data_IF_330576926467
#
_entry.id   IF_330576926467
#
_cell.length_a   1.000
_cell.length_b   1.000
_cell.length_c   1.000
_cell.angle_alpha   90.00
_cell.angle_beta   90.00
_cell.angle_gamma   90.00
#
_symmetry.space_group_name_H-M   'P 1'
#
loop_
_entity.id
_entity.type
_entity.pdbx_description
1 polymer ?
#
# COMPACT_ATOMS: atom_id res chain seq x y z
N UNK A 1 1.31 -15.41 -2.92
CA UNK A 1 0.88 -15.33 -4.38
C UNK A 1 1.03 -13.67 -4.38
N UNK A 2 0.98 -12.88 -3.76
CA UNK A 2 0.43 -11.63 -4.06
C UNK A 2 1.51 -10.16 -4.85
N UNK A 3 2.80 -11.05 -4.89
CA UNK A 3 3.48 -10.10 -5.66
C UNK A 3 3.56 -9.78 -6.98
N UNK A 4 2.68 -10.78 -7.84
CA UNK A 4 2.40 -10.77 -9.47
C UNK A 4 1.20 -10.03 -9.76
N UNK A 5 0.48 -9.32 -8.42
CA UNK A 5 -0.52 -8.29 -9.02
C UNK A 5 -0.12 -6.80 -9.13
N UNK A 6 0.83 -6.53 -8.40
CA UNK A 6 1.42 -5.45 -8.00
C UNK A 6 2.42 -5.24 -9.46
N UNK A 7 2.77 -5.96 -9.73
CA UNK A 7 3.93 -5.47 -11.26
C UNK A 7 2.54 -5.43 -12.47
N UNK A 8 1.58 -6.12 -12.55
CA UNK A 8 0.72 -5.44 -13.51
C UNK A 8 -0.06 -4.39 -13.76
N UNK A 9 -0.33 -4.16 -12.61
CA UNK A 9 -0.57 -2.27 -12.34
C UNK A 9 0.38 -1.64 -12.83
N UNK A 10 1.66 -1.79 -12.59
CA UNK A 10 2.24 -0.58 -12.86
C UNK A 10 3.06 -0.94 -14.66
N UNK A 11 2.26 -1.79 -15.27
CA UNK A 11 2.88 -1.55 -16.39
C UNK A 11 1.05 -1.42 -17.45
N UNK A 12 0.36 -0.41 -16.74
CA UNK A 12 -0.58 0.05 -18.08
C UNK A 12 -0.43 0.99 -18.79
N UNK A 13 -0.67 0.60 -19.82
CA UNK A 13 -0.77 1.35 -21.10
C UNK A 13 -1.30 2.92 -21.07
N UNK A 14 -1.15 3.97 -21.77
CA UNK A 14 -2.02 5.41 -21.61
C UNK A 14 -3.19 5.48 -21.90
N UNK A 15 -3.85 4.31 -22.89
CA UNK A 15 -5.10 3.99 -23.05
C UNK A 15 -5.76 3.36 -21.89
N UNK A 16 -5.23 2.55 -21.32
CA UNK A 16 -5.63 1.77 -19.71
C UNK A 16 -6.13 2.79 -18.89
N UNK A 17 -4.74 3.65 -18.54
CA UNK A 17 -4.93 4.57 -17.92
C UNK A 17 -6.21 5.54 -17.89
N UNK A 18 -6.37 6.12 -19.29
CA UNK A 18 -7.32 6.71 -19.82
C UNK A 18 -8.65 6.05 -19.44
N UNK A 19 -9.03 5.00 -19.89
CA UNK A 19 -10.06 4.34 -19.48
C UNK A 19 -10.87 4.64 -18.00
N UNK A 20 -9.64 4.15 -17.18
CA UNK A 20 -9.61 4.17 -15.67
C UNK A 20 -10.64 5.68 -15.35
N UNK A 21 -9.90 6.65 -15.80
CA UNK A 21 -9.88 7.82 -15.52
C UNK A 21 -11.25 8.18 -16.32
N UNK A 22 -11.86 7.52 -17.00
CA UNK A 22 -13.20 8.09 -17.95
C UNK A 22 -14.36 7.32 -16.78
N UNK A 23 -13.97 6.33 -16.12
CA UNK A 23 -15.25 5.98 -15.32
C UNK A 23 -15.41 7.30 -14.06
N UNK A 24 -14.58 7.88 -13.56
CA UNK A 24 -14.80 9.15 -12.71
C UNK A 24 -14.71 10.15 -13.24
N UNK A 25 -14.53 11.02 -14.38
CA UNK A 25 -14.32 12.24 -15.32
C UNK A 25 -14.24 11.70 -15.94
N UNK A 26 -16.07 13.20 -16.31
CA UNK A 26 -16.60 13.07 -17.65
C UNK A 26 -15.83 14.45 -18.31
N UNK A 27 -15.77 13.92 -19.70
CA UNK A 27 -14.57 14.79 -20.87
C UNK A 27 -13.45 14.88 -20.47
N UNK A 28 -13.26 16.21 -20.73
CA UNK A 28 -11.20 16.23 -20.66
C UNK A 28 -10.31 15.14 -21.36
N UNK A 29 -10.72 14.88 -22.18
CA UNK A 29 -10.18 13.55 -23.59
C UNK A 29 -8.28 14.01 -23.48
N UNK A 30 -7.95 15.28 -23.83
CA UNK A 30 -6.90 15.81 -23.84
C UNK A 30 -6.09 15.59 -22.72
N UNK A 31 -6.62 16.15 -21.69
CA UNK A 31 -6.13 16.38 -20.02
C UNK A 31 -5.68 15.34 -19.71
N UNK A 32 -7.10 14.17 -20.05
CA UNK A 32 -6.65 12.86 -19.54
C UNK A 32 -5.51 11.97 -20.31
N UNK A 33 -5.36 12.12 -21.23
CA UNK A 33 -4.37 11.26 -22.60
C UNK A 33 -2.64 12.45 -21.98
N UNK A 34 -2.50 13.60 -21.83
CA UNK A 34 -1.59 14.39 -21.64
C UNK A 34 -1.15 13.55 -20.30
N UNK A 35 -1.55 13.69 -19.35
CA UNK A 35 -1.87 12.80 -17.97
C UNK A 35 -1.48 11.73 -17.51
N UNK A 36 -1.79 10.92 -18.82
CA UNK A 36 -1.56 9.35 -18.71
C UNK A 36 -0.13 8.99 -19.21
N UNK A 37 -0.21 9.98 -20.30
CA UNK A 37 1.47 9.67 -20.87
C UNK A 37 2.61 10.19 -20.05
N UNK A 38 2.25 11.20 -19.54
CA UNK A 38 3.03 11.79 -18.74
C UNK A 38 3.61 10.20 -17.23
N UNK A 39 2.82 10.54 -16.83
CA UNK A 39 2.72 8.79 -15.53
C UNK A 39 3.58 8.03 -16.38
N UNK A 40 2.72 7.50 -17.72
CA UNK A 40 3.43 6.29 -17.94
C UNK A 40 5.15 6.49 -18.42
N UNK A 41 5.50 7.86 -18.56
CA UNK A 41 7.10 8.32 -19.17
C UNK A 41 8.05 7.91 -17.18
N UNK A 42 7.18 8.76 -16.54
CA UNK A 42 7.20 8.52 -14.88
C UNK A 42 7.65 7.13 -14.56
N UNK A 43 7.30 6.54 -15.02
CA UNK A 43 6.65 4.85 -14.14
C UNK A 43 8.12 4.31 -14.95
N UNK A 44 8.31 4.60 -16.79
CA UNK A 44 9.60 3.98 -17.82
C UNK A 44 10.90 4.77 -17.30
N UNK A 45 10.85 5.76 -16.57
CA UNK A 45 11.88 6.38 -16.08
C UNK A 45 12.59 5.45 -14.86
N UNK A 46 11.90 4.86 -14.43
CA UNK A 46 11.84 3.94 -12.28
C UNK A 46 12.62 2.68 -13.36
N UNK A 47 12.43 2.34 -14.26
CA UNK A 47 12.44 0.88 -14.70
C UNK A 47 14.09 1.63 -15.31
N UNK A 48 15.05 2.69 -15.79
CA UNK A 48 16.28 2.72 -16.25
C UNK A 48 17.19 2.68 -15.17
N UNK A 49 18.41 2.38 -16.03
CA UNK A 49 19.78 2.82 -15.04
C UNK A 49 19.86 3.68 -14.34
N UNK A 50 20.28 3.59 -13.54
CA UNK A 50 21.03 4.74 -12.38
C UNK A 50 21.39 5.72 -13.42
N UNK A 51 22.33 5.54 -14.31
CA UNK A 51 23.08 6.93 -15.07
C UNK A 51 21.97 7.13 -16.05
N UNK A 52 21.57 6.91 -16.57
CA UNK A 52 20.67 7.40 -17.33
C UNK A 52 19.16 8.03 -16.73
N UNK A 53 18.81 7.42 -15.40
CA UNK A 53 17.85 8.26 -14.95
C UNK A 53 18.17 9.57 -14.38
N UNK A 54 19.53 9.78 -14.29
CA UNK A 54 19.72 11.27 -14.04
C UNK A 54 19.81 12.57 -15.07
N UNK A 55 19.82 11.43 -16.29
CA UNK A 55 19.91 12.58 -17.63
C UNK A 55 18.64 12.78 -17.79
N UNK A 56 17.19 12.26 -17.55
CA UNK A 56 16.29 12.06 -17.75
C UNK A 56 15.45 12.38 -17.04
N UNK A 57 15.17 14.11 -16.73
CA UNK A 57 14.12 14.88 -16.06
C UNK A 57 13.13 14.87 -15.90
N UNK A 58 12.56 14.28 -14.53
CA UNK A 58 10.91 13.83 -14.32
C UNK A 58 10.36 15.71 -14.81
N UNK A 59 9.35 15.24 -15.96
CA UNK A 59 8.24 16.51 -16.05
C UNK A 59 7.05 16.51 -15.00
N UNK A 60 7.15 17.72 -14.16
CA UNK A 60 6.09 18.51 -13.43
C UNK A 60 4.48 18.69 -14.19
N UNK A 61 3.19 18.60 -14.13
CA UNK A 61 2.37 18.63 -14.76
C UNK A 61 1.80 19.99 -13.86
N UNK A 62 1.51 21.14 -15.14
CA UNK A 62 0.75 21.89 -14.72
C UNK A 62 -0.63 21.80 -14.97
N UNK A 63 -1.69 21.89 -14.47
CA UNK A 63 -3.06 21.84 -15.22
C UNK A 63 -3.95 23.22 -14.99
N UNK A 64 -4.09 24.01 -15.89
CA UNK A 64 -4.72 25.07 -15.68
C UNK A 64 -6.18 24.88 -16.32
N UNK A 65 -7.24 25.67 -15.74
CA UNK A 65 -8.71 25.69 -16.31
C UNK A 65 -9.54 26.29 -15.13
N UNK A 66 -10.72 26.61 -15.29
CA UNK A 66 -11.99 27.00 -14.07
C UNK A 66 -11.87 26.15 -13.08
N UNK A 67 -12.70 26.79 -11.95
CA UNK A 67 -12.69 25.37 -10.63
C UNK A 67 -14.30 24.89 -11.03
N UNK A 68 -13.95 23.73 -10.55
CA UNK A 68 -14.92 22.98 -10.78
C UNK A 68 -14.74 21.45 -11.68
N UNK A 69 -13.80 21.99 -12.65
CA UNK A 69 -13.27 21.06 -14.20
C UNK A 69 -12.54 19.94 -14.04
N UNK A 70 -12.75 19.17 -12.66
CA UNK A 70 -11.65 17.82 -12.22
C UNK A 70 -10.13 17.73 -12.37
N UNK A 71 -9.85 18.77 -12.24
CA UNK A 71 -8.18 18.58 -12.18
C UNK A 71 -7.74 17.96 -10.85
N UNK A 72 -8.41 18.42 -9.51
CA UNK A 72 -7.43 17.74 -8.73
C UNK A 72 -8.18 16.27 -8.35
N UNK A 73 -9.18 15.65 -9.10
CA UNK A 73 -9.72 15.06 -9.03
C UNK A 73 -8.87 14.18 -10.24
N UNK A 74 -8.34 14.33 -11.07
CA UNK A 74 -7.53 14.04 -12.07
C UNK A 74 -6.23 13.70 -11.12
N UNK A 75 -6.03 14.62 -10.58
CA UNK A 75 -4.56 14.43 -9.97
C UNK A 75 -4.72 12.85 -8.84
N UNK A 76 -5.88 12.91 -8.28
CA UNK A 76 -6.18 11.74 -7.04
C UNK A 76 -6.09 10.45 -7.90
N UNK A 77 -6.75 10.80 -8.41
CA UNK A 77 -6.91 9.08 -9.25
C UNK A 77 -5.45 8.53 -9.85
N UNK A 78 -5.06 9.51 -10.58
CA UNK A 78 -3.40 9.20 -10.80
C UNK A 78 -2.66 8.75 -10.28
N UNK A 79 -2.89 9.22 -8.75
CA UNK A 79 -1.84 8.91 -7.47
C UNK A 79 -2.09 7.89 -7.15
N UNK A 80 -3.68 7.42 -7.07
CA UNK A 80 -4.03 6.41 -6.83
C UNK A 80 -3.82 4.70 -7.33
N UNK A 81 -3.96 4.95 -8.87
CA UNK A 81 -3.47 4.32 -10.27
C UNK A 81 -1.88 4.20 -9.89
N UNK A 82 -1.41 4.98 -9.53
CA UNK A 82 0.20 4.60 -9.21
C UNK A 82 0.81 4.31 -8.37
N UNK A 83 -0.78 3.54 -6.88
CA UNK A 83 -0.09 3.66 -5.67
C UNK A 83 0.87 4.55 -5.04
N UNK A 84 0.42 5.70 -5.16
CA UNK A 84 1.57 7.03 -4.46
C UNK A 84 0.66 7.30 -3.50
N UNK A 85 1.27 7.99 -2.71
CA UNK A 85 0.48 8.78 -1.34
C UNK A 85 0.26 10.42 -2.55
N UNK A 86 -0.88 10.80 -1.63
CA UNK A 86 -1.70 12.22 -2.53
C UNK A 86 -1.71 12.91 -1.25
N UNK A 87 -1.14 14.08 -1.30
CA UNK A 87 -1.61 15.25 -0.55
C UNK A 87 -2.43 16.31 -1.18
N UNK A 88 -3.11 17.12 -1.00
CA UNK A 88 -3.45 18.26 -1.63
C UNK A 88 -3.29 19.68 -0.57
N UNK A 89 -2.59 20.48 -1.25
CA UNK A 89 -2.32 21.28 -0.60
C UNK A 89 -2.72 22.76 -1.29
N UNK A 90 -2.76 23.86 -0.46
CA UNK A 90 -3.40 25.05 -0.96
C UNK A 90 -2.24 26.00 -0.37
N UNK A 91 -1.25 26.79 -1.77
CA UNK A 91 -0.43 27.83 -1.93
C UNK A 91 -0.78 28.59 -1.18
N UNK A 92 -1.61 29.31 -0.37
CA UNK A 92 -1.84 30.50 -0.11
C UNK A 92 -1.50 29.85 1.72
N UNK A 93 -1.84 28.94 1.93
CA UNK A 93 -1.85 28.90 3.44
C UNK A 93 -0.65 28.34 3.84
N UNK A 94 0.51 28.71 2.98
CA UNK A 94 2.17 28.53 3.37
C UNK A 94 2.78 29.75 3.19
N UNK A 95 3.67 30.43 3.46
CA UNK A 95 4.14 31.20 4.11
C UNK A 95 5.68 30.80 4.42
N UNK A 96 6.46 31.88 3.93
CA UNK A 96 8.19 32.19 3.93
C UNK A 96 8.10 32.01 5.73
N UNK A 97 9.47 31.16 6.22
CA UNK A 97 9.79 31.09 7.45
C UNK A 97 9.68 32.54 8.05
N UNK A 98 8.79 32.50 9.06
CA UNK A 98 9.15 33.47 10.08
C UNK A 98 7.47 34.57 9.97
N UNK A 99 6.42 33.71 9.21
CA UNK A 99 5.27 34.55 9.37
C UNK A 99 4.23 33.52 9.38
N UNK A 100 2.88 33.95 9.74
CA UNK A 100 1.57 33.03 10.27
C UNK A 100 1.43 32.69 9.34
N UNK A 101 1.91 30.98 9.12
CA UNK A 101 1.42 30.40 8.12
C UNK A 101 1.86 28.37 8.43
N UNK A 102 1.08 27.66 7.57
CA UNK A 102 2.13 26.40 7.38
C UNK A 102 3.64 26.43 6.65
N UNK A 103 4.73 25.97 7.64
CA UNK A 103 5.29 25.71 6.61
C UNK A 103 5.62 24.85 5.41
N UNK A 104 6.48 25.32 4.49
CA UNK A 104 6.78 24.25 2.74
C UNK A 104 7.00 23.04 3.90
N UNK A 105 8.15 22.83 4.33
CA UNK A 105 8.43 21.29 5.08
C UNK A 105 7.34 20.46 5.44
N UNK A 106 6.45 21.28 6.10
CA UNK A 106 5.30 20.53 6.61
C UNK A 106 4.33 19.67 5.57
N UNK A 107 4.55 19.68 4.41
CA UNK A 107 4.15 19.24 2.99
C UNK A 107 4.57 17.90 2.90
N UNK A 108 5.49 17.90 3.20
CA UNK A 108 6.67 16.64 2.89
C UNK A 108 6.62 15.44 3.77
N UNK A 109 6.32 16.36 5.03
CA UNK A 109 6.16 15.38 6.47
C UNK A 109 4.44 14.95 6.47
N UNK A 110 3.77 15.69 5.83
CA UNK A 110 2.24 15.01 5.26
C UNK A 110 2.23 13.81 4.55
N UNK A 111 2.83 14.25 3.72
CA UNK A 111 3.03 13.49 2.39
C UNK A 111 3.77 12.04 3.07
N UNK A 112 5.19 11.83 3.42
CA UNK A 112 5.55 10.84 4.38
C UNK A 112 4.67 10.15 5.57
N UNK A 113 3.78 10.85 5.85
CA UNK A 113 2.99 10.08 6.94
C UNK A 113 1.70 9.17 6.55
N UNK A 114 1.53 9.76 5.29
CA UNK A 114 0.28 9.34 4.22
C UNK A 114 1.30 8.19 3.42
N UNK A 115 2.28 7.82 3.34
CA UNK A 115 3.23 7.05 2.86
C UNK A 115 3.05 5.66 3.91
N UNK A 116 3.70 6.32 5.19
CA UNK A 116 3.50 5.56 6.44
C UNK A 116 2.20 4.70 6.51
N UNK A 117 1.10 5.54 6.72
CA UNK A 117 -0.29 4.72 6.75
C UNK A 117 -0.90 3.64 5.34
N UNK A 118 -0.05 4.37 4.35
CA UNK A 118 -0.65 3.31 2.83
C UNK A 118 0.11 1.93 3.56
N UNK A 119 1.28 2.28 3.20
CA UNK A 119 2.29 0.94 3.48
C UNK A 119 2.12 0.06 4.75
N UNK A 120 1.25 0.61 6.08
CA UNK A 120 1.00 -0.02 6.91
C UNK A 120 -0.41 -0.64 6.81
N UNK A 121 -1.04 -0.08 5.87
CA UNK A 121 -2.63 -0.53 6.20
C UNK A 121 -2.59 -1.92 4.55
N UNK A 122 -1.87 -1.67 3.86
CA UNK A 122 -1.48 -3.09 2.52
C UNK A 122 -0.89 -3.93 3.74
N UNK A 123 0.11 -4.01 4.52
CA UNK A 123 0.98 -4.68 5.04
C UNK A 123 0.02 -5.49 6.64
N UNK A 124 -1.20 -4.74 7.09
CA UNK A 124 -2.10 -4.73 7.84
C UNK A 124 -3.10 -5.74 7.20
N UNK A 125 -3.27 -5.62 6.12
CA UNK A 125 -4.42 -6.48 5.04
C UNK A 125 -3.80 -7.61 4.81
N UNK A 126 -2.59 -7.65 4.45
CA UNK A 126 -1.85 -9.08 4.05
C UNK A 126 -1.38 -9.96 5.49
N UNK A 127 -1.55 -9.62 6.24
CA UNK A 127 -1.20 -10.34 8.06
C UNK A 127 -2.73 -10.63 8.82
N UNK A 128 -3.63 -10.17 7.75
CA UNK A 128 -5.40 -10.61 8.59
C UNK A 128 -5.79 -11.31 8.59
N UNK A 129 -5.35 -12.44 7.85
CA UNK A 129 -5.99 -13.81 7.44
C UNK A 129 -5.11 -14.60 8.77
N UNK A 130 -3.61 -14.66 8.19
CA UNK A 130 -2.87 -15.40 9.11
C UNK A 130 -3.60 -15.21 10.84
N UNK A 131 -3.16 -13.62 11.30
CA UNK A 131 -3.53 -13.09 12.64
C UNK A 131 -5.06 -13.52 12.91
N UNK A 132 -6.19 -13.88 12.59
CA UNK A 132 -7.67 -14.13 12.71
C UNK A 132 -7.50 -15.87 13.02
N UNK A 133 -6.38 -16.55 12.48
CA UNK A 133 -6.05 -18.06 12.64
C UNK A 133 -5.42 -18.21 14.14
N UNK A 134 -4.31 -17.30 14.10
CA UNK A 134 -3.65 -17.24 15.44
C UNK A 134 -4.52 -16.65 16.74
N UNK A 135 -5.40 -15.89 16.61
CA UNK A 135 -6.43 -15.35 17.44
C UNK A 135 -7.05 -16.94 18.09
N UNK A 136 -8.02 -17.57 16.93
CA UNK A 136 -9.03 -18.19 16.98
C UNK A 136 -8.21 -19.35 17.96
N UNK A 137 -6.76 -20.06 17.85
CA UNK A 137 -6.00 -20.63 18.28
C UNK A 137 -5.44 -20.24 19.62
N UNK A 138 -5.49 -19.02 19.90
CA UNK A 138 -5.57 -18.73 21.11
C UNK A 138 -6.20 -18.86 21.93
N UNK A 139 -7.76 -18.00 21.56
CA UNK A 139 -8.69 -17.84 21.92
C UNK A 139 -9.07 -19.86 22.55
N UNK A 140 -8.68 -20.43 21.64
CA UNK A 140 -8.76 -22.02 22.16
C UNK A 140 -7.95 -22.57 23.53
N UNK A 141 -6.37 -22.23 22.95
CA UNK A 141 -5.91 -22.41 24.55
C UNK A 141 -6.36 -22.01 25.62
N UNK A 142 -6.77 -20.93 25.67
CA UNK A 142 -7.13 -20.00 26.84
C UNK A 142 -8.81 -20.71 27.39
N UNK A 143 -9.45 -21.11 26.38
CA UNK A 143 -11.07 -21.99 26.68
C UNK A 143 -10.28 -23.12 27.05
N UNK A 144 -9.60 -23.80 26.51
CA UNK A 144 -9.18 -25.53 26.98
C UNK A 144 -7.89 -25.55 27.20
N UNK A 145 -7.71 -25.37 28.56
CA UNK A 145 -6.62 -25.65 28.78
C UNK A 145 -5.69 -26.99 28.61
N UNK A 146 -4.61 -27.38 28.04
CA UNK A 146 -4.55 -28.32 27.62
C UNK A 146 -4.31 -29.31 29.27
N UNK A 147 -5.53 -30.61 28.51
CA UNK A 147 -5.46 -32.05 29.73
C UNK A 147 -4.28 -32.35 29.97
N UNK A 148 -3.44 -31.77 31.44
CA UNK A 148 -2.45 -32.03 32.21
C UNK A 148 -1.98 -33.89 31.61
N UNK A 149 -1.29 -34.23 30.74
CA UNK A 149 -1.11 -35.42 30.51
C UNK A 149 -0.06 -36.07 31.83
N UNK A 150 -0.58 -36.69 32.26
CA UNK A 150 -0.47 -37.36 33.92
C UNK A 150 0.40 -38.23 33.15
N UNK A 151 1.39 -38.08 33.87
CA UNK A 151 2.14 -39.49 33.15
C UNK A 151 2.11 -40.60 33.51
N UNK A 152 1.12 -41.49 32.28
CA UNK A 152 0.67 -42.83 33.00
C UNK A 152 2.29 -43.89 32.95
N UNK A 153 2.22 -44.20 34.96
CA UNK A 153 3.01 -44.83 35.37
C UNK A 153 1.91 -46.36 34.51
N UNK A 154 3.11 -46.89 33.76
CA UNK A 154 2.76 -48.38 33.69
C UNK A 154 4.12 -48.74 34.77
N UNK A 155 2.74 -49.31 35.59
CA UNK A 155 3.47 -50.32 36.72
C UNK A 155 3.16 -51.26 36.13
N UNK A 156 4.15 -52.01 35.48
CA UNK A 156 4.40 -53.61 35.27
C UNK A 156 3.99 -54.46 36.74
N UNK A 157 2.90 -55.12 36.52
CA UNK A 157 2.88 -56.22 37.41
C UNK A 157 3.90 -56.87 37.19
N UNK A 158 4.70 -57.37 37.59
CA UNK A 158 5.51 -58.56 37.51
C UNK A 158 4.95 -59.49 38.49
N UNK A 159 4.05 -60.70 37.54
CA UNK A 159 3.99 -61.92 38.07
C UNK A 159 5.25 -62.74 38.70
N UNK A 160 5.08 -62.91 40.14
CA UNK A 160 6.12 -63.92 40.54
C UNK A 160 6.03 -65.30 40.04
N UNK A 161 7.11 -65.70 38.75
CA UNK A 161 7.24 -67.08 38.49
C UNK A 161 7.34 -67.68 39.51
N UNK A 162 6.30 -68.40 39.73
CA UNK A 162 6.41 -69.93 41.27
C UNK A 162 7.16 -71.02 40.27
N UNK A 163 8.55 -70.99 40.99
CA UNK A 163 9.24 -72.38 40.09
C UNK A 163 8.83 -73.84 41.22
N UNK A 164 8.71 -74.50 40.41
CA UNK A 164 8.39 -76.14 40.91
C UNK A 164 9.22 -76.76 40.80
N UNK A 165 10.14 -77.15 41.53
CA UNK A 165 10.85 -78.17 41.74
C UNK A 165 10.11 -79.35 41.38
#
# INVERSE_FOLDING_TARGET
>A
MSTKSSIAESNLTPNQIVSQLDKYIIGQKDAKKSVAIALRNRLRRQNVSDELRDEIMPNNIIMIGPTGVGKTEIARRLAKLARAPFVKVEASKFTEVGYVGRDVESMIRDLVDQSVAMVRSERSEEVREKAALLVEERLLDILLPPVASSPVSYTHLTLPTKRIV
#
